data_IF_207266284012
#
_entry.id   IF_207266284012
#
_cell.length_a   1.000
_cell.length_b   1.000
_cell.length_c   1.000
_cell.angle_alpha   90.00
_cell.angle_beta   90.00
_cell.angle_gamma   90.00
#
_symmetry.space_group_name_H-M   'P 1'
#
loop_
_entity.id
_entity.type
_entity.pdbx_description
1 polymer ?
#
# COMPACT_ATOMS: atom_id res chain seq x y z
N UNK A 1 -33.47 -10.29 3.96
CA UNK A 1 -32.93 -10.50 2.64
C UNK A 1 -31.72 -11.07 2.38
N UNK A 2 -30.88 -12.00 2.25
CA UNK A 2 -29.41 -12.12 1.69
C UNK A 2 -29.40 -11.70 0.57
N UNK A 3 -29.50 -10.76 -0.62
CA UNK A 3 -28.80 -10.72 -2.00
C UNK A 3 -27.88 -11.14 -2.06
N UNK A 4 -27.65 -12.31 -2.12
CA UNK A 4 -25.66 -12.99 -2.77
C UNK A 4 -25.72 -12.44 -3.33
N UNK A 5 -25.06 -11.71 -4.10
CA UNK A 5 -24.59 -11.17 -5.10
C UNK A 5 -23.97 -12.02 -6.03
N UNK A 6 -24.57 -12.20 -7.52
CA UNK A 6 -23.68 -12.84 -8.10
C UNK A 6 -22.34 -12.93 -8.48
N UNK A 7 -21.43 -13.87 -8.54
CA UNK A 7 -20.21 -13.99 -8.33
C UNK A 7 -19.30 -12.67 -9.05
N UNK A 8 -20.41 -12.48 -10.52
CA UNK A 8 -19.75 -11.39 -11.53
C UNK A 8 -19.91 -9.97 -10.91
N UNK A 9 -20.98 -9.81 -10.83
CA UNK A 9 -21.68 -8.84 -9.56
C UNK A 9 -20.72 -8.17 -8.76
N UNK A 10 -20.13 -9.57 -7.55
CA UNK A 10 -19.22 -8.74 -6.70
C UNK A 10 -17.95 -8.55 -7.20
N UNK A 11 -17.74 -9.36 -8.40
CA UNK A 11 -16.60 -8.71 -8.94
C UNK A 11 -16.56 -7.30 -9.38
N UNK A 12 -17.31 -7.31 -10.14
CA UNK A 12 -17.49 -5.70 -10.64
C UNK A 12 -17.72 -4.91 -9.48
N UNK A 13 -18.20 -4.97 -8.48
CA UNK A 13 -18.21 -3.87 -7.53
C UNK A 13 -17.00 -3.91 -6.86
N UNK A 14 -16.43 -4.92 -6.40
CA UNK A 14 -14.75 -4.69 -5.98
C UNK A 14 -14.02 -4.23 -6.91
N UNK A 15 -13.93 -4.36 -8.15
CA UNK A 15 -13.58 -3.49 -9.45
C UNK A 15 -14.22 -1.80 -9.34
N UNK A 16 -14.95 -1.25 -9.21
CA UNK A 16 -15.80 -0.29 -9.00
C UNK A 16 -14.91 0.59 -7.81
N UNK A 17 -15.08 -0.41 -6.36
CA UNK A 17 -14.50 0.14 -5.57
C UNK A 17 -13.17 0.41 -5.50
N UNK A 18 -12.17 0.24 -6.09
CA UNK A 18 -11.10 -0.15 -6.36
C UNK A 18 -10.31 1.20 -7.23
N UNK A 19 -11.65 1.92 -7.97
CA UNK A 19 -10.73 2.22 -9.11
C UNK A 19 -10.39 3.97 -8.44
N UNK A 20 -11.23 4.49 -7.50
CA UNK A 20 -10.74 6.24 -7.23
C UNK A 20 -9.30 5.62 -6.36
N UNK A 21 -8.89 4.65 -5.95
CA UNK A 21 -7.72 4.66 -5.35
C UNK A 21 -6.41 4.09 -6.32
N UNK A 22 -6.61 3.41 -7.20
CA UNK A 22 -5.96 2.81 -8.48
C UNK A 22 -5.60 4.52 -9.27
N UNK A 23 -6.69 5.59 -9.83
CA UNK A 23 -6.39 6.23 -10.39
C UNK A 23 -5.48 7.69 -9.01
N UNK A 24 -5.99 7.44 -8.20
CA UNK A 24 -4.50 8.16 -6.89
C UNK A 24 -3.05 7.91 -6.93
N UNK A 25 -2.88 6.47 -7.50
CA UNK A 25 -1.55 5.69 -7.71
C UNK A 25 -1.19 5.76 -8.88
N UNK A 26 -2.34 6.33 -9.65
CA UNK A 26 -1.30 6.74 -11.58
C UNK A 26 0.19 7.68 -11.14
N UNK A 27 -0.06 8.62 -11.05
CA UNK A 27 1.81 9.15 -10.89
C UNK A 27 2.55 8.28 -10.06
N UNK A 28 2.22 7.89 -9.10
CA UNK A 28 2.97 6.66 -8.69
C UNK A 28 3.77 5.77 -9.18
N UNK A 29 2.76 5.04 -10.07
CA UNK A 29 3.22 3.93 -11.01
C UNK A 29 3.78 4.32 -12.36
N UNK A 30 3.71 5.80 -12.53
CA UNK A 30 4.44 6.56 -13.72
C UNK A 30 6.03 6.82 -13.34
N UNK A 31 6.08 7.10 -12.08
CA UNK A 31 7.48 7.36 -11.66
C UNK A 31 8.23 6.23 -11.48
N UNK A 32 7.41 4.92 -10.89
CA UNK A 32 8.40 3.91 -10.59
C UNK A 32 8.66 3.51 -12.16
N UNK A 33 7.88 3.19 -13.02
CA UNK A 33 8.29 3.04 -14.64
C UNK A 33 9.34 3.93 -14.97
N UNK A 34 9.64 4.90 -14.67
CA UNK A 34 10.57 6.23 -15.50
C UNK A 34 11.55 6.19 -14.53
N UNK A 35 11.76 5.95 -13.11
CA UNK A 35 13.01 5.28 -12.16
C UNK A 35 13.08 4.52 -12.63
N UNK A 36 12.74 3.22 -12.93
CA UNK A 36 13.16 1.90 -13.75
C UNK A 36 13.88 2.88 -14.63
N UNK A 37 14.15 3.24 -15.88
CA UNK A 37 14.39 3.32 -17.08
C UNK A 37 15.79 4.19 -16.68
N UNK A 38 15.97 5.27 -15.86
CA UNK A 38 16.85 6.10 -14.96
C UNK A 38 17.95 4.96 -14.44
N UNK A 39 17.81 4.09 -13.88
CA UNK A 39 18.55 2.91 -13.03
C UNK A 39 18.91 2.62 -14.19
N UNK A 40 18.81 2.41 -15.52
CA UNK A 40 19.21 1.65 -16.27
C UNK A 40 18.70 0.24 -16.86
N UNK A 41 17.58 0.35 -15.89
CA UNK A 41 16.53 -1.41 -16.09
C UNK A 41 16.28 -1.21 -17.47
N UNK A 42 16.48 -2.46 -18.47
CA UNK A 42 15.05 -2.40 -19.83
C UNK A 42 13.94 -2.43 -19.30
N UNK A 43 13.24 -2.18 -20.37
CA UNK A 43 11.80 -2.00 -20.55
C UNK A 43 11.03 -3.06 -20.37
N UNK A 44 11.92 -4.54 -19.97
CA UNK A 44 11.26 -5.66 -20.00
C UNK A 44 11.57 -6.43 -18.48
N UNK A 45 12.50 -5.66 -18.30
CA UNK A 45 12.93 -6.30 -16.70
C UNK A 45 12.11 -5.27 -15.90
N UNK A 46 11.87 -3.94 -16.26
CA UNK A 46 11.36 -3.00 -15.45
C UNK A 46 9.56 -3.30 -14.93
N UNK A 47 9.14 -3.93 -16.40
CA UNK A 47 7.57 -4.05 -16.52
C UNK A 47 7.79 -5.46 -15.75
N UNK A 48 8.72 -6.46 -15.49
CA UNK A 48 9.11 -7.66 -14.99
C UNK A 48 8.87 -7.84 -13.61
N UNK A 49 9.74 -6.72 -13.21
CA UNK A 49 9.63 -5.58 -11.75
C UNK A 49 8.50 -5.61 -10.89
N UNK A 50 7.76 -5.04 -11.92
CA UNK A 50 5.81 -4.36 -11.41
C UNK A 50 5.14 -5.60 -11.38
N UNK A 51 5.52 -6.62 -12.62
CA UNK A 51 4.37 -7.73 -12.48
C UNK A 51 5.13 -8.71 -11.49
N UNK A 52 6.05 -8.41 -10.55
CA UNK A 52 6.24 -9.74 -9.81
C UNK A 52 6.49 -8.99 -8.39
N UNK A 53 6.50 -7.67 -8.07
CA UNK A 53 7.10 -6.95 -6.81
C UNK A 53 5.74 -6.40 -6.78
N UNK A 54 4.74 -6.64 -6.25
CA UNK A 54 3.37 -5.93 -6.35
C UNK A 54 3.22 -4.88 -4.88
N UNK A 55 4.01 -3.91 -4.70
CA UNK A 55 4.55 -3.27 -3.84
C UNK A 55 5.33 -1.85 -3.89
N UNK A 56 4.61 -0.95 -4.01
CA UNK A 56 4.65 0.80 -5.08
C UNK A 56 6.20 1.14 -4.26
N UNK A 57 5.75 1.23 -2.49
CA UNK A 57 6.70 1.97 -2.16
C UNK A 57 8.39 1.22 -1.80
N UNK A 58 8.34 -0.52 -2.27
CA UNK A 58 9.68 -1.09 -2.12
C UNK A 58 9.95 -0.82 -3.29
N UNK A 59 9.10 -0.68 -4.52
CA UNK A 59 9.69 -0.89 -6.00
C UNK A 59 10.20 0.39 -5.90
N UNK A 60 9.69 1.65 -5.77
CA UNK A 60 10.91 2.97 -5.25
C UNK A 60 12.00 3.15 -5.17
N UNK A 61 12.12 2.57 -3.81
CA UNK A 61 13.24 2.03 -2.81
C UNK A 61 14.42 1.07 -3.21
N UNK A 62 14.01 0.00 -3.84
CA UNK A 62 14.46 -0.99 -4.38
C UNK A 62 15.19 -0.29 -5.78
N UNK A 63 14.59 0.73 -6.44
CA UNK A 63 15.09 0.87 -7.54
C UNK A 63 15.77 2.07 -7.69
N UNK A 64 15.96 2.58 -6.56
CA UNK A 64 16.75 3.90 -5.86
C UNK A 64 18.24 3.16 -5.48
N UNK A 65 18.14 1.94 -5.05
CA UNK A 65 19.38 1.79 -4.19
C UNK A 65 19.98 0.70 -5.59
N UNK A 66 19.13 -0.17 -6.24
CA UNK A 66 20.06 -0.60 -7.33
C UNK A 66 20.34 0.74 -8.63
N UNK A 67 20.11 1.93 -8.63
CA UNK A 67 20.72 3.05 -8.56
C UNK A 67 21.88 3.08 -8.44
N UNK A 68 21.93 3.02 -6.90
CA UNK A 68 23.42 3.66 -6.00
C UNK A 68 24.36 2.12 -6.20
N UNK A 69 24.29 1.33 -6.70
CA UNK A 69 24.97 0.17 -6.92
C UNK A 69 24.76 -0.90 -5.12
N UNK A 70 23.79 -1.17 -4.49
CA UNK A 70 23.61 -1.60 -3.71
C UNK A 70 23.61 -2.91 -3.66
N UNK A 71 24.00 -3.89 -2.26
CA UNK A 71 24.22 -5.19 -2.76
C UNK A 71 22.49 -5.57 -2.94
N UNK A 72 22.16 -7.19 -3.22
CA UNK A 72 21.18 -7.48 -3.48
C UNK A 72 20.49 -7.76 -1.90
N UNK A 73 21.05 -8.43 -1.05
CA UNK A 73 21.20 -8.81 0.08
C UNK A 73 20.76 -7.69 0.80
N UNK A 74 20.92 -6.76 0.30
CA UNK A 74 20.55 -5.21 0.98
C UNK A 74 19.44 -4.81 0.62
N UNK A 75 19.10 -5.06 -0.29
CA UNK A 75 17.98 -5.17 -1.14
C UNK A 75 16.66 -5.93 -0.36
N UNK A 76 17.04 -6.83 -0.50
CA UNK A 76 16.25 -7.84 -0.22
C UNK A 76 15.99 -7.31 1.50
N UNK A 77 17.13 -7.16 2.42
CA UNK A 77 16.59 -6.86 3.65
C UNK A 77 15.55 -5.48 3.74
N UNK A 78 15.75 -4.50 3.38
CA UNK A 78 15.41 -3.40 3.01
C UNK A 78 14.01 -3.61 2.25
N UNK A 79 13.51 -3.90 1.31
CA UNK A 79 12.23 -4.38 1.08
C UNK A 79 11.51 -5.04 1.80
N UNK A 80 12.44 -6.22 2.72
CA UNK A 80 11.38 -7.40 3.56
C UNK A 80 10.97 -6.61 4.91
N UNK A 81 11.94 -5.59 5.52
CA UNK A 81 11.59 -4.55 6.72
C UNK A 81 10.54 -3.63 6.00
N UNK A 82 10.77 -3.02 5.10
CA UNK A 82 9.23 -1.75 4.71
C UNK A 82 8.41 -2.95 4.09
N UNK A 83 7.82 -3.68 3.67
CA UNK A 83 7.07 -4.57 3.31
C UNK A 83 6.32 -5.37 4.88
N UNK A 84 6.98 -5.30 5.50
CA UNK A 84 6.64 -6.62 7.15
C UNK A 84 5.42 -6.28 7.59
N UNK A 85 4.48 -4.62 7.26
CA UNK A 85 3.37 -4.61 7.54
C UNK A 85 2.37 -6.25 6.84
N UNK A 86 2.64 -6.05 5.47
CA UNK A 86 2.13 -7.24 4.99
C UNK A 86 1.67 -8.75 5.37
N UNK A 87 2.74 -8.61 6.35
CA UNK A 87 2.82 -9.99 7.17
C UNK A 87 1.51 -9.89 8.26
N UNK A 88 1.30 -8.47 9.25
CA UNK A 88 0.45 -8.04 9.90
C UNK A 88 -0.97 -8.22 9.36
N UNK A 89 -1.27 -7.21 8.30
CA UNK A 89 -2.31 -7.33 7.60
C UNK A 89 -2.55 -9.39 7.06
N UNK A 90 -1.90 -9.98 6.57
CA UNK A 90 -1.99 -11.40 6.24
C UNK A 90 -2.35 -12.18 7.74
N UNK A 91 -1.55 -11.72 8.35
CA UNK A 91 -2.55 -12.55 10.24
C UNK A 91 -3.59 -11.79 10.68
N UNK A 92 -4.09 -10.51 10.22
CA UNK A 92 -5.38 -10.16 10.57
C UNK A 92 -6.44 -10.71 9.65
N UNK A 93 -6.03 -11.04 8.41
CA UNK A 93 -7.41 -11.44 7.41
C UNK A 93 -7.37 -13.00 7.56
N UNK A 94 -6.34 -13.52 8.22
CA UNK A 94 -6.61 -15.18 8.88
C UNK A 94 -7.63 -15.87 8.82
N UNK A 95 -8.23 -15.07 10.07
CA UNK A 95 -9.35 -15.78 10.05
C UNK A 95 -10.35 -15.70 9.08
N UNK A 96 -10.27 -14.86 8.12
CA UNK A 96 -11.34 -14.73 6.95
C UNK A 96 -10.76 -15.48 5.98
N UNK A 97 -9.82 -15.90 5.58
CA UNK A 97 -9.48 -16.34 4.27
C UNK A 97 -8.64 -17.86 4.88
N UNK A 98 -8.85 -18.06 5.97
CA UNK A 98 -8.53 -19.62 6.16
C UNK A 98 -9.30 -20.57 5.44
N UNK A 99 -10.76 -20.43 5.69
CA UNK A 99 -11.90 -21.00 5.23
C UNK A 99 -12.08 -21.34 3.42
N UNK A 100 -10.64 -20.77 2.82
CA UNK A 100 -10.43 -21.00 1.24
C UNK A 100 -9.78 -21.82 1.01
N UNK A 101 -9.98 -22.32 -0.38
CA UNK A 101 -8.82 -23.24 -0.96
C UNK A 101 -7.34 -22.68 -0.96
N UNK A 102 -6.33 -23.35 -1.43
CA UNK A 102 -5.36 -23.01 -0.72
C UNK A 102 -4.66 -22.03 -2.31
N UNK A 103 -5.17 -22.68 -3.44
CA UNK A 103 -5.45 -21.76 -4.15
C UNK A 103 -5.92 -19.82 -4.50
N UNK A 104 -7.14 -19.66 -3.22
CA UNK A 104 -7.13 -19.14 -3.28
C UNK A 104 -6.95 -17.82 -2.44
N UNK A 105 -5.94 -18.33 -1.58
CA UNK A 105 -5.04 -18.04 -0.49
C UNK A 105 -3.58 -17.53 -0.70
N UNK A 106 -3.39 -18.25 -1.79
CA UNK A 106 -2.21 -17.60 -2.74
C UNK A 106 -2.77 -16.24 -3.73
N UNK A 107 -3.23 -16.70 -4.11
CA UNK A 107 -3.81 -15.66 -5.10
C UNK A 107 -3.84 -14.58 -4.83
N UNK A 108 -4.81 -14.22 -3.51
CA UNK A 108 -5.21 -13.21 -2.94
C UNK A 108 -4.31 -12.75 -1.95
N UNK A 109 -3.13 -13.15 -1.15
CA UNK A 109 -2.25 -13.23 -1.06
C UNK A 109 -1.28 -12.63 -1.63
N UNK A 110 -1.03 -12.85 -3.07
CA UNK A 110 -0.38 -12.03 -3.78
C UNK A 110 -0.62 -10.58 -4.47
N UNK A 111 -2.04 -10.52 -4.50
CA UNK A 111 -3.29 -9.07 -4.41
C UNK A 111 -3.03 -8.67 -3.37
N UNK A 112 -2.50 -9.11 -1.78
CA UNK A 112 -2.74 -7.90 -1.03
C UNK A 112 -1.64 -7.10 -0.79
N UNK A 113 -2.62 -5.80 -0.84
CA UNK A 113 -1.77 -4.16 -0.91
C UNK A 113 -2.32 -3.60 0.01
N UNK A 114 -1.66 -2.25 0.85
CA UNK A 114 -2.69 -1.27 1.60
C UNK A 114 -4.03 -1.28 0.95
N UNK A 115 -4.15 -0.52 0.18
CA UNK A 115 -5.75 -0.56 -0.85
C UNK A 115 -7.03 -1.59 -1.21
N UNK A 116 -6.15 -3.43 -0.99
CA UNK A 116 -6.79 -4.29 -0.72
C UNK A 116 -7.21 -4.57 0.52
N UNK A 117 -6.30 -4.42 1.51
CA UNK A 117 -6.27 -4.64 3.25
C UNK A 117 -7.28 -3.57 3.31
N UNK A 118 -7.02 -2.21 2.96
CA UNK A 118 -8.18 -1.05 3.41
C UNK A 118 -10.01 -1.32 2.89
N UNK A 119 -9.98 -1.93 1.81
CA UNK A 119 -11.50 -2.48 1.62
C UNK A 119 -11.88 -3.38 1.94
N UNK A 120 -10.97 -4.30 2.64
CA UNK A 120 -11.49 -5.76 2.51
C UNK A 120 -11.85 -6.16 4.17
N UNK A 121 -10.86 -5.44 5.05
CA UNK A 121 -10.23 -5.62 6.64
C UNK A 121 -11.70 -5.40 7.33
N UNK A 122 -12.45 -4.70 6.99
CA UNK A 122 -13.98 -4.79 7.54
C UNK A 122 -14.78 -5.83 7.50
N UNK A 123 -14.19 -6.91 6.43
CA UNK A 123 -15.56 -7.48 6.22
C UNK A 123 -14.89 -9.14 7.59
N UNK A 124 -15.98 -9.07 7.88
CA UNK A 124 -15.97 -10.55 9.02
C UNK A 124 -15.61 -11.82 7.80
N UNK A 125 -15.46 -13.04 8.51
CA UNK A 125 -15.78 -14.58 7.43
C UNK A 125 -16.89 -14.92 7.21
N UNK A 126 -18.15 -14.47 7.79
CA UNK A 126 -19.70 -14.08 7.39
C UNK A 126 -19.95 -13.40 5.96
N UNK A 127 -19.25 -11.86 5.99
CA UNK A 127 -19.75 -11.05 5.16
C UNK A 127 -18.78 -11.00 3.90
N UNK A 128 -17.46 -12.07 3.89
CA UNK A 128 -16.51 -11.36 2.62
C UNK A 128 -16.74 -12.50 1.66
N UNK A 129 -16.68 -12.23 0.76
CA UNK A 129 -16.56 -12.29 -0.43
C UNK A 129 -15.53 -12.18 -1.23
N UNK A 130 -15.00 -13.28 -1.43
CA UNK A 130 -13.80 -14.11 -2.41
C UNK A 130 -13.80 -13.33 -3.71
N UNK A 131 -14.66 -13.10 -4.35
CA UNK A 131 -15.02 -12.59 -5.57
C UNK A 131 -15.06 -11.26 -5.64
N UNK A 132 -15.58 -10.29 -4.57
CA UNK A 132 -15.07 -8.79 -4.43
C UNK A 132 -13.49 -8.48 -3.95
N UNK A 133 -13.36 -9.20 -3.31
CA UNK A 133 -11.57 -9.22 -3.02
C UNK A 133 -10.97 -9.52 -4.07
N UNK A 134 -11.12 -10.39 -4.88
CA UNK A 134 -10.55 -10.84 -6.18
C UNK A 134 -10.69 -9.72 -7.27
N UNK A 135 -11.81 -8.88 -7.32
CA UNK A 135 -11.85 -6.98 -7.98
C UNK A 135 -10.85 -6.09 -7.72
N UNK A 136 -11.30 -6.18 -6.50
CA UNK A 136 -10.14 -5.51 -6.11
C UNK A 136 -8.69 -5.75 -5.99
N UNK A 137 -8.26 -7.04 -5.80
CA UNK A 137 -7.34 -6.79 -6.08
C UNK A 137 -6.38 -7.07 -7.44
N UNK A 138 -7.39 -7.83 -8.63
CA UNK A 138 -6.83 -7.91 -9.83
C UNK A 138 -7.00 -6.64 -10.58
N UNK A 139 -7.96 -5.83 -9.90
CA UNK A 139 -8.69 -4.60 -10.84
C UNK A 139 -7.36 -3.39 -10.48
N UNK A 140 -6.89 -3.68 -9.02
CA UNK A 140 -5.79 -2.48 -9.07
C UNK A 140 -4.43 -3.16 -9.35
N UNK A 141 -4.19 -4.14 -9.68
CA UNK A 141 -3.26 -4.76 -9.89
C UNK A 141 -2.49 -4.78 -11.84
N UNK A 142 -4.00 -5.16 -12.89
CA UNK A 142 -3.58 -4.57 -13.61
C UNK A 142 -4.02 -3.11 -14.24
N UNK A 143 -4.47 -2.00 -13.53
CA UNK A 143 -4.29 -0.61 -13.28
C UNK A 143 -2.76 -0.14 -13.06
N UNK A 144 -1.92 -1.11 -11.74
CA UNK A 144 -0.81 -0.79 -11.70
C UNK A 144 0.27 -0.45 -12.77
N UNK A 145 0.11 -2.05 -13.34
CA UNK A 145 0.60 -2.83 -14.49
C UNK A 145 0.70 -1.70 -15.85
N UNK A 146 -0.62 -0.68 -15.98
CA UNK A 146 -1.02 -0.18 -16.65
C UNK A 146 0.22 1.30 -16.66
N UNK A 147 0.24 1.17 -15.65
CA UNK A 147 0.64 2.89 -14.97
C UNK A 147 2.44 2.82 -15.19
N UNK A 148 3.01 1.82 -14.40
CA UNK A 148 4.14 1.42 -14.43
C UNK A 148 4.22 0.75 -16.14
N UNK A 149 3.99 0.68 -16.97
CA UNK A 149 3.94 0.42 -18.34
C UNK A 149 4.12 1.63 -19.40
N UNK A 150 2.90 2.69 -18.58
CA UNK A 150 3.11 3.95 -19.14
C UNK A 150 4.27 4.98 -18.36
N UNK A 151 4.60 4.53 -17.47
CA UNK A 151 5.94 5.86 -16.67
C UNK A 151 7.21 4.99 -17.91
N UNK A 152 7.18 3.65 -18.23
CA UNK A 152 8.48 3.32 -18.67
C UNK A 152 8.28 3.95 -20.27
N UNK A 153 7.14 4.14 -21.04
CA UNK A 153 7.14 4.58 -22.64
C UNK A 153 7.51 6.02 -21.86
N UNK A 154 6.85 6.59 -21.15
CA UNK A 154 7.04 8.44 -21.04
C UNK A 154 8.36 8.51 -20.52
N UNK A 155 9.14 7.94 -19.65
CA UNK A 155 10.37 7.40 -19.17
C UNK A 155 11.63 7.92 -20.61
N UNK A 156 11.13 7.38 -21.58
CA UNK A 156 12.03 6.83 -22.56
C UNK A 156 12.20 8.39 -23.26
N UNK A 157 10.74 9.25 -23.46
CA UNK A 157 10.77 10.22 -23.86
C UNK A 157 10.93 11.85 -23.33
N UNK A 158 10.69 11.34 -22.33
CA UNK A 158 10.65 12.61 -21.40
C UNK A 158 11.72 12.17 -20.20
N UNK A 159 13.09 13.45 -20.06
CA UNK A 159 14.05 13.08 -18.65
C UNK A 159 13.36 13.94 -17.56
N UNK A 160 13.74 13.54 -16.66
CA UNK A 160 13.49 14.37 -15.08
C UNK A 160 11.81 14.04 -15.18
N UNK A 161 11.08 12.84 -15.42
CA UNK A 161 10.00 13.11 -14.63
C UNK A 161 9.68 13.20 -13.15
N UNK A 162 10.73 12.63 -12.41
CA UNK A 162 10.89 12.70 -10.84
C UNK A 162 10.69 14.41 -10.84
N UNK A 163 11.16 15.32 -11.71
CA UNK A 163 11.03 16.74 -11.25
C UNK A 163 9.38 17.31 -11.31
N UNK A 164 8.70 16.79 -11.84
CA UNK A 164 7.46 17.07 -11.84
C UNK A 164 6.68 16.93 -10.51
N UNK A 165 7.44 16.29 -9.25
CA UNK A 165 6.61 15.68 -8.13
C UNK A 165 5.62 15.11 -7.73
N UNK A 166 6.11 13.81 -8.91
CA UNK A 166 4.40 12.92 -8.71
C UNK A 166 4.91 11.73 -7.51
N UNK A 167 5.93 12.02 -6.89
CA UNK A 167 6.24 11.49 -5.43
C UNK A 167 5.32 12.13 -4.20
N UNK A 168 4.22 13.21 -4.74
CA UNK A 168 3.31 13.63 -3.46
C UNK A 168 2.09 12.93 -4.01
N UNK A 169 1.70 11.93 -4.72
CA UNK A 169 1.00 11.61 -4.66
C UNK A 169 0.67 10.25 -3.95
N UNK A 170 2.23 10.00 -3.37
CA UNK A 170 2.09 8.46 -2.58
C UNK A 170 1.51 9.13 -1.01
N UNK A 171 2.19 10.62 -0.71
CA UNK A 171 1.28 11.20 0.33
C UNK A 171 -0.05 11.59 0.29
N UNK A 172 -0.48 11.28 -0.95
CA UNK A 172 -1.74 12.38 -1.17
C UNK A 172 -2.70 10.47 -1.06
N UNK A 173 -2.26 9.50 -1.43
CA UNK A 173 -2.86 8.35 -1.84
C UNK A 173 -3.10 7.68 -0.17
N UNK A 174 -2.18 8.10 0.46
CA UNK A 174 -1.80 7.62 2.24
C UNK A 174 -3.05 8.49 2.94
N UNK A 175 -2.87 9.79 2.84
CA UNK A 175 -4.00 11.12 3.30
C UNK A 175 -5.28 10.47 3.10
N UNK A 176 -5.74 9.88 1.91
CA UNK A 176 -6.75 9.91 0.85
C UNK A 176 -7.48 8.74 1.62
N UNK A 177 -6.53 7.22 2.07
CA UNK A 177 -6.71 6.42 2.68
C UNK A 177 -7.33 6.24 4.62
N UNK A 178 -6.34 7.47 4.81
CA UNK A 178 -6.67 7.26 6.45
C UNK A 178 -7.63 7.92 6.78
N UNK A 179 -7.50 8.87 6.38
CA UNK A 179 -9.02 10.31 6.53
C UNK A 179 -10.40 9.88 7.09
N UNK A 180 -10.93 8.61 6.12
CA UNK A 180 -12.03 7.69 6.47
C UNK A 180 -11.82 7.17 7.76
N UNK A 181 -10.80 6.67 8.16
CA UNK A 181 -10.82 6.12 9.19
C UNK A 181 -10.39 7.23 10.67
N UNK A 182 -10.01 8.05 10.48
CA UNK A 182 -9.81 8.56 11.88
C UNK A 182 -11.04 9.59 11.84
N UNK A 183 -11.98 8.77 13.04
CA UNK A 183 -13.32 9.01 13.07
C UNK A 183 -13.58 8.91 14.83
N UNK A 184 -12.45 9.25 15.88
CA UNK A 184 -12.68 9.27 16.71
C UNK A 184 -11.40 9.67 17.14
N UNK A 185 -11.83 10.41 18.54
CA UNK A 185 -10.89 11.53 19.77
C UNK A 185 -9.63 10.73 19.54
N UNK A 186 -9.46 8.84 19.79
CA UNK A 186 -8.07 8.27 20.16
C UNK A 186 -7.36 8.08 18.64
N UNK A 187 -8.26 8.28 17.47
CA UNK A 187 -7.45 8.35 16.73
C UNK A 187 -6.59 9.30 16.26
N UNK A 188 -7.80 10.28 16.26
CA UNK A 188 -6.82 12.34 16.42
C UNK A 188 -5.65 12.09 16.76
N UNK A 189 -5.50 11.54 18.56
CA UNK A 189 -4.39 12.42 19.24
C UNK A 189 -3.37 11.32 18.51
N UNK A 190 -3.59 10.09 18.24
CA UNK A 190 -2.53 8.91 17.27
C UNK A 190 -1.72 9.28 15.93
N UNK A 191 -2.79 9.95 15.52
CA UNK A 191 -2.56 10.79 14.35
C UNK A 191 -1.54 12.19 14.21
N UNK A 192 -2.07 12.80 15.54
CA UNK A 192 -1.00 14.27 15.46
C UNK A 192 0.17 13.48 16.31
N UNK A 193 0.26 12.65 17.48
CA UNK A 193 1.26 12.51 17.86
C UNK A 193 2.29 11.71 16.85
N UNK A 194 1.95 10.84 16.42
CA UNK A 194 2.66 9.98 15.11
C UNK A 194 3.51 11.26 14.16
N UNK A 195 2.27 12.40 13.74
CA UNK A 195 2.80 13.49 13.08
C UNK A 195 3.92 14.39 13.87
N UNK A 196 3.71 14.94 14.41
CA UNK A 196 4.27 15.62 15.71
C UNK A 196 5.87 15.09 15.82
N UNK A 197 6.18 13.77 16.15
CA UNK A 197 7.11 12.82 16.29
C UNK A 197 7.59 12.73 15.05
N UNK A 198 7.02 12.43 13.78
CA UNK A 198 7.45 12.60 12.78
C UNK A 198 8.34 13.64 12.55
N UNK A 199 8.00 14.55 12.24
CA UNK A 199 8.90 15.70 11.80
C UNK A 199 9.78 16.30 13.26
N UNK A 200 9.46 15.57 14.37
CA UNK A 200 10.70 16.22 15.73
C UNK A 200 12.02 15.46 14.96
N UNK A 201 11.86 14.15 14.82
CA UNK A 201 12.61 13.07 14.94
C UNK A 201 13.61 12.98 13.47
N UNK A 202 12.69 13.36 12.51
CA UNK A 202 13.01 13.59 10.73
C UNK A 202 14.41 14.93 11.13
N UNK A 203 13.91 16.12 11.65
CA UNK A 203 14.80 17.10 12.14
C UNK A 203 16.10 16.82 12.83
N UNK A 204 15.91 15.58 13.57
CA UNK A 204 17.06 15.25 14.33
C UNK A 204 17.74 14.24 13.78
N UNK A 205 17.44 14.01 12.43
CA UNK A 205 17.93 12.93 10.96
C UNK A 205 18.05 11.56 11.98
N UNK A 206 17.50 10.80 12.95
CA UNK A 206 17.40 9.59 13.43
C UNK A 206 16.86 8.83 12.09
N UNK A 207 17.29 8.13 11.94
CA UNK A 207 17.03 6.70 11.43
C UNK A 207 15.77 6.02 11.49
N UNK A 208 15.44 5.97 12.69
CA UNK A 208 14.27 5.07 13.24
C UNK A 208 13.33 6.14 13.43
N UNK A 209 13.20 7.15 13.16
CA UNK A 209 12.30 8.01 13.28
C UNK A 209 10.64 7.99 12.91
N UNK A 210 10.36 7.23 11.70
CA UNK A 210 9.29 6.66 11.27
C UNK A 210 8.86 6.00 12.24
N UNK A 211 9.75 4.62 12.84
CA UNK A 211 8.88 3.41 13.51
C UNK A 211 9.31 4.09 14.67
N UNK A 212 9.79 4.66 15.61
CA UNK A 212 9.21 5.37 16.85
C UNK A 212 8.05 6.50 16.86
N UNK A 213 7.90 7.10 15.96
CA UNK A 213 7.05 8.08 16.10
C UNK A 213 5.34 7.23 15.46
N UNK A 214 5.59 6.25 15.02
CA UNK A 214 3.76 5.13 15.12
C UNK A 214 3.96 4.60 16.35
N UNK A 215 5.22 4.31 17.07
CA UNK A 215 4.84 3.35 18.22
C UNK A 215 4.54 4.72 19.46
N UNK A 216 4.83 5.61 19.01
CA UNK A 216 4.72 6.59 20.25
C UNK A 216 3.37 7.63 20.16
N UNK A 217 2.76 7.16 19.16
CA UNK A 217 1.25 7.52 18.29
C UNK A 217 0.09 6.31 18.88
N UNK A 218 0.98 5.17 18.17
CA UNK A 218 -0.49 4.51 18.83
C UNK A 218 -0.36 3.89 20.21
N UNK A 219 0.45 4.30 20.90
CA UNK A 219 0.44 4.47 22.62
C UNK A 219 -0.57 5.52 22.91
N UNK A 220 -0.29 6.92 22.46
CA UNK A 220 -0.50 7.65 22.35
C UNK A 220 -2.63 7.39 22.51
N UNK A 221 -2.85 6.85 21.37
CA UNK A 221 -3.95 6.95 20.90
C UNK A 221 -4.71 5.71 22.05
N UNK A 222 -3.87 4.19 22.27
CA UNK A 222 -4.29 3.55 23.27
C UNK A 222 -4.78 4.39 24.91
N UNK A 223 -3.79 4.62 24.93
CA UNK A 223 -4.11 5.55 26.44
C UNK A 223 -5.35 6.42 26.45
N UNK A 224 -5.29 7.65 25.50
CA UNK A 224 -6.46 8.07 24.94
C UNK A 224 -7.70 7.17 25.04
N UNK A 225 -7.91 6.29 24.56
CA UNK A 225 -9.03 5.32 24.42
C UNK A 225 -9.26 4.35 25.83
N UNK A 226 -8.14 4.16 26.65
CA UNK A 226 -8.20 3.59 27.75
C UNK A 226 -8.98 4.69 28.57
N UNK A 227 -8.46 5.89 28.70
CA UNK A 227 -8.93 7.33 29.70
C UNK A 227 -10.39 7.89 29.55
N UNK A 228 -11.26 7.37 28.12
CA UNK A 228 -12.19 8.05 27.47
C UNK A 228 -13.36 6.52 28.31
N UNK A 229 -12.76 5.25 28.08
CA UNK A 229 -13.78 4.34 28.49
C UNK A 229 -13.66 4.57 30.23
N UNK A 230 -12.79 4.58 30.78
CA UNK A 230 -12.63 4.88 32.55
C UNK A 230 -13.37 5.76 32.56
N UNK A 231 -13.98 6.65 32.00
CA UNK A 231 -15.02 7.59 32.37
C UNK A 231 -16.51 7.52 32.08
N UNK A 232 -16.51 6.36 31.37
CA UNK A 232 -17.92 6.17 31.56
C UNK A 232 -18.60 4.68 31.85
#
# INVERSE_FOLDING_TARGET
MRSTLSPYQAFWKGSMAVIPLSLACAPWGLLVGSLAIDAQMTPLESQGFSAIVFAGAAQLVAIGMIKTGASLSSILVTTLLLTSQHLLYGLHMRATLSSLSSRWRIGLGFLLTDEFFALNSQYDQKTFSRWFALGVGLSFYLAWNVFTLAGILLGKSIPNLESLGLEFSIAATFIALVTPVVKSVPTIVCVFVSLACSVLFSYLRWESALVVSGLAGMTAGFVCKRLLEGRS
#
